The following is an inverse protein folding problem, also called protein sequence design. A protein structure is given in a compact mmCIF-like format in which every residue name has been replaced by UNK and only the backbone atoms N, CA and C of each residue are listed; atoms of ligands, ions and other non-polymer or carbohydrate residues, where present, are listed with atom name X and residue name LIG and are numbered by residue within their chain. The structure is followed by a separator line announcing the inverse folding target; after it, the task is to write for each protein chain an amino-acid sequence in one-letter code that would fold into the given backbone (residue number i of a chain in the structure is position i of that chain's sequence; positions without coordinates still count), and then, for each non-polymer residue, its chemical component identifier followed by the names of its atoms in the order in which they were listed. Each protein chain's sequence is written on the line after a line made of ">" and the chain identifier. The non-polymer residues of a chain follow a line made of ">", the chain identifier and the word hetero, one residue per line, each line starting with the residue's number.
data_IF_544813524130
#
_entry.id   IF_544813524130
#
_cell.length_a   1.000
_cell.length_b   1.000
_cell.length_c   1.000
_cell.angle_alpha   90.00
_cell.angle_beta   90.00
_cell.angle_gamma   90.00
#
_symmetry.space_group_name_H-M   'P 1'
#
loop_
_entity.id
_entity.type
_entity.pdbx_description
1 polymer ?
#
# COMPACT_ATOMS: atom_id res chain seq x y z
N UNK A 1 -54.94 -62.38 -26.36
CA UNK A 1 -56.22 -61.96 -27.07
C UNK A 1 -55.47 -61.58 -28.47
N UNK A 2 -56.67 -62.36 -29.30
CA UNK A 2 -57.06 -62.15 -30.93
C UNK A 2 -55.99 -61.93 -31.94
N UNK A 3 -55.94 -63.17 -32.87
CA UNK A 3 -54.58 -62.92 -34.14
C UNK A 3 -55.44 -61.65 -35.08
N UNK A 4 -54.78 -61.10 -36.13
CA UNK A 4 -54.99 -61.27 -36.89
C UNK A 4 -54.03 -60.54 -38.39
N UNK A 5 -53.07 -61.33 -39.26
CA UNK A 5 -52.84 -60.99 -40.49
C UNK A 5 -52.93 -59.97 -40.99
N UNK A 6 -52.31 -59.34 -42.17
CA UNK A 6 -52.06 -59.17 -43.79
C UNK A 6 -51.46 -57.84 -44.10
N UNK A 7 -49.91 -58.23 -44.69
CA UNK A 7 -50.28 -57.45 -45.88
C UNK A 7 -49.83 -55.88 -46.55
N UNK A 8 -48.51 -55.61 -46.38
CA UNK A 8 -48.10 -54.49 -47.64
C UNK A 8 -48.56 -53.39 -47.97
N UNK A 9 -47.42 -52.50 -48.43
CA UNK A 9 -47.34 -50.99 -48.81
C UNK A 9 -47.95 -50.46 -49.80
N UNK A 10 -48.53 -49.22 -49.13
CA UNK A 10 -48.78 -48.30 -50.46
C UNK A 10 -47.55 -47.46 -50.04
N UNK A 11 -47.10 -47.55 -51.72
CA UNK A 11 -46.46 -46.29 -51.98
C UNK A 11 -46.90 -44.74 -52.07
N UNK A 12 -46.49 -43.87 -51.45
CA UNK A 12 -46.58 -42.39 -52.27
C UNK A 12 -45.77 -41.82 -52.94
N UNK A 13 -45.88 -41.17 -53.98
CA UNK A 13 -44.82 -41.00 -54.76
C UNK A 13 -45.16 -38.63 -54.55
N UNK A 14 -43.96 -38.59 -53.91
CA UNK A 14 -43.98 -37.20 -53.41
C UNK A 14 -42.26 -36.86 -54.05
N UNK A 15 -41.84 -36.48 -54.85
CA UNK A 15 -40.92 -35.65 -55.06
C UNK A 15 -40.87 -34.07 -54.56
N UNK A 16 -40.40 -34.05 -53.64
CA UNK A 16 -39.56 -32.92 -52.69
C UNK A 16 -38.54 -33.05 -53.52
N UNK A 17 -38.84 -31.57 -54.28
CA UNK A 17 -37.43 -31.01 -54.84
C UNK A 17 -36.61 -29.87 -53.64
N UNK A 18 -36.24 -30.44 -52.38
CA UNK A 18 -35.55 -29.85 -52.23
C UNK A 18 -34.53 -29.18 -52.17
N UNK A 19 -33.86 -28.09 -52.54
CA UNK A 19 -32.91 -27.61 -52.97
C UNK A 19 -31.21 -28.10 -52.00
N UNK A 20 -30.48 -28.71 -52.32
CA UNK A 20 -29.40 -29.49 -51.37
C UNK A 20 -28.88 -28.39 -50.37
N UNK A 21 -28.38 -28.84 -49.60
CA UNK A 21 -28.06 -28.27 -48.15
C UNK A 21 -26.87 -26.89 -48.58
N UNK A 22 -27.53 -25.80 -48.72
CA UNK A 22 -26.22 -24.30 -48.74
C UNK A 22 -25.00 -25.02 -47.94
N UNK A 23 -23.52 -24.94 -48.79
CA UNK A 23 -22.61 -25.17 -47.70
C UNK A 23 -22.60 -24.18 -46.41
N UNK A 24 -22.75 -24.77 -45.30
CA UNK A 24 -22.57 -24.02 -43.98
C UNK A 24 -21.55 -22.74 -44.63
N UNK A 25 -21.63 -21.68 -44.20
CA UNK A 25 -21.53 -20.17 -44.07
C UNK A 25 -20.17 -20.69 -42.94
N UNK A 26 -18.98 -20.70 -43.58
CA UNK A 26 -17.49 -21.13 -42.97
C UNK A 26 -17.64 -19.79 -42.23
N UNK A 27 -18.33 -19.73 -40.75
CA UNK A 27 -18.18 -18.72 -40.12
C UNK A 27 -16.92 -18.63 -39.70
N UNK A 28 -16.16 -17.15 -40.52
CA UNK A 28 -14.64 -17.08 -40.50
C UNK A 28 -14.29 -16.87 -38.96
N UNK A 29 -13.66 -18.04 -38.56
CA UNK A 29 -13.12 -18.49 -37.13
C UNK A 29 -12.16 -16.90 -36.51
N UNK A 30 -13.28 -16.04 -35.29
CA UNK A 30 -12.68 -14.49 -35.13
C UNK A 30 -10.98 -14.65 -35.42
N UNK A 31 -10.21 -13.74 -35.67
CA UNK A 31 -8.77 -13.64 -36.03
C UNK A 31 -8.22 -13.93 -34.87
N UNK A 32 -7.29 -14.95 -35.31
CA UNK A 32 -6.57 -15.43 -33.64
C UNK A 32 -5.47 -14.44 -33.26
N UNK A 33 -6.01 -13.89 -32.15
CA UNK A 33 -5.00 -12.78 -31.66
C UNK A 33 -3.52 -13.20 -31.69
N UNK A 34 -2.93 -12.24 -32.65
CA UNK A 34 -1.27 -12.19 -32.24
C UNK A 34 -0.27 -12.40 -30.92
N UNK A 35 0.68 -13.18 -31.05
CA UNK A 35 1.26 -13.11 -29.81
C UNK A 35 1.73 -11.70 -29.32
N UNK A 36 2.01 -10.29 -30.38
CA UNK A 36 1.83 -8.93 -29.74
C UNK A 36 0.73 -8.65 -29.15
N UNK A 37 -0.52 -8.94 -29.84
CA UNK A 37 -1.27 -8.22 -29.18
C UNK A 37 -1.93 -8.80 -27.62
N UNK A 38 -1.74 -10.64 -27.92
CA UNK A 38 -2.09 -11.09 -26.51
C UNK A 38 -1.32 -10.37 -25.38
N UNK A 39 0.32 -9.97 -25.62
CA UNK A 39 0.76 -9.36 -24.54
C UNK A 39 0.75 -8.29 -23.83
N UNK A 40 -0.15 -7.53 -25.29
CA UNK A 40 -0.57 -6.09 -24.88
C UNK A 40 -1.70 -5.88 -23.99
N UNK A 41 -2.18 -7.13 -24.56
CA UNK A 41 -3.79 -7.19 -23.73
C UNK A 41 -3.63 -7.53 -22.50
N UNK A 42 -2.48 -8.85 -22.34
CA UNK A 42 -2.59 -9.38 -20.86
C UNK A 42 -1.38 -7.97 -20.07
N UNK A 43 -0.80 -7.28 -20.19
CA UNK A 43 0.04 -6.45 -19.87
C UNK A 43 -1.12 -5.23 -18.85
N UNK A 44 -2.40 -4.93 -19.41
CA UNK A 44 -2.94 -4.15 -19.47
C UNK A 44 -4.62 -4.31 -18.77
N UNK A 45 -4.91 -5.36 -18.94
CA UNK A 45 -6.22 -6.07 -18.61
C UNK A 45 -6.02 -5.69 -17.13
N UNK A 46 -7.50 -5.85 -16.18
CA UNK A 46 -7.20 -5.70 -15.15
C UNK A 46 -6.78 -7.19 -14.57
N UNK A 47 -5.54 -6.92 -13.41
CA UNK A 47 -4.98 -7.96 -12.68
C UNK A 47 -5.58 -9.37 -12.05
N UNK A 48 -6.56 -9.12 -11.86
CA UNK A 48 -7.48 -10.16 -11.10
C UNK A 48 -8.05 -11.25 -12.31
N UNK A 49 -8.91 -10.23 -13.67
CA UNK A 49 -8.93 -10.96 -14.46
C UNK A 49 -7.85 -11.69 -15.49
N UNK A 50 -6.65 -11.28 -15.46
CA UNK A 50 -5.35 -11.17 -15.99
C UNK A 50 -4.96 -13.01 -15.31
N UNK A 51 -5.20 -12.62 -14.34
CA UNK A 51 -4.61 -13.83 -13.36
C UNK A 51 -5.38 -15.49 -13.20
N UNK A 52 -6.84 -15.11 -12.95
CA UNK A 52 -8.06 -15.84 -13.61
C UNK A 52 -7.96 -16.53 -14.81
N UNK A 53 -8.21 -16.31 -16.21
CA UNK A 53 -7.26 -16.08 -17.31
C UNK A 53 -6.40 -17.25 -17.47
N UNK A 54 -5.18 -16.96 -17.21
CA UNK A 54 -3.95 -17.35 -17.51
C UNK A 54 -3.37 -18.92 -16.24
N UNK A 55 -4.05 -18.85 -14.90
CA UNK A 55 -4.48 -19.88 -14.17
C UNK A 55 -5.08 -21.19 -15.10
N UNK A 56 -5.80 -21.40 -16.21
CA UNK A 56 -6.62 -22.14 -16.67
C UNK A 56 -5.85 -22.67 -18.22
N UNK A 57 -4.45 -21.90 -18.72
CA UNK A 57 -3.93 -22.68 -19.31
C UNK A 57 -2.78 -22.45 -19.59
N UNK A 58 -2.06 -23.51 -19.59
CA UNK A 58 0.11 -23.32 -19.74
C UNK A 58 0.17 -22.69 -20.44
N UNK A 59 -0.33 -22.53 -21.73
CA UNK A 59 0.46 -21.41 -22.64
C UNK A 59 0.21 -20.28 -22.39
N UNK A 60 -1.00 -19.65 -21.87
CA UNK A 60 -1.38 -18.61 -21.42
C UNK A 60 -0.06 -18.13 -20.39
N UNK A 61 0.13 -19.13 -19.60
CA UNK A 61 0.84 -18.72 -18.12
C UNK A 61 2.14 -18.73 -18.76
N UNK A 62 2.69 -18.77 -19.77
CA UNK A 62 4.02 -18.88 -20.07
C UNK A 62 3.93 -17.46 -20.94
N UNK A 63 3.34 -16.99 -21.33
CA UNK A 63 2.73 -15.51 -21.85
C UNK A 63 2.94 -14.47 -21.04
N UNK A 64 1.53 -14.78 -20.25
CA UNK A 64 1.33 -14.24 -18.76
C UNK A 64 3.21 -13.99 -18.05
N UNK A 65 3.81 -14.96 -17.40
CA UNK A 65 4.78 -14.48 -17.02
C UNK A 65 6.34 -13.81 -17.96
N UNK A 66 6.13 -13.80 -19.16
CA UNK A 66 7.12 -13.13 -20.26
C UNK A 66 6.63 -11.82 -20.39
N UNK A 67 5.30 -11.27 -19.61
CA UNK A 67 4.49 -10.15 -19.47
C UNK A 67 4.76 -9.28 -18.61
N UNK A 68 4.96 -7.97 -18.25
CA UNK A 68 5.75 -7.23 -16.66
C UNK A 68 4.21 -7.38 -15.95
N UNK A 69 4.21 -7.59 -15.10
CA UNK A 69 3.29 -7.24 -13.91
C UNK A 69 2.70 -5.72 -13.39
N UNK A 70 1.85 -5.24 -13.78
CA UNK A 70 1.65 -3.99 -13.14
C UNK A 70 0.60 -4.02 -12.19
N UNK A 71 0.87 -3.70 -10.91
CA UNK A 71 -0.01 -3.46 -10.00
C UNK A 71 -0.33 -2.27 -9.27
N UNK A 72 -1.43 -1.75 -8.79
CA UNK A 72 -1.56 -0.80 -7.38
C UNK A 72 -1.17 -0.65 -6.53
N UNK A 73 -1.77 -2.47 -5.80
CA UNK A 73 -1.37 -2.63 -4.19
C UNK A 73 -0.87 -3.76 -4.30
N UNK A 74 0.66 -4.01 -3.90
CA UNK A 74 0.31 -5.86 -3.55
C UNK A 74 1.58 -5.63 -1.83
N UNK A 75 0.65 -6.67 -1.08
CA UNK A 75 0.71 -6.84 0.23
C UNK A 75 1.36 -8.01 0.46
N UNK A 76 2.62 -8.16 1.15
CA UNK A 76 3.09 -9.84 1.26
C UNK A 76 3.73 -9.70 2.71
N UNK A 77 2.61 -10.77 2.98
CA UNK A 77 2.59 -11.47 4.50
C UNK A 77 3.55 -13.08 4.58
N UNK A 78 3.54 -13.33 5.89
CA UNK A 78 4.12 -14.60 6.31
C UNK A 78 2.99 -15.52 6.14
N UNK A 79 1.79 -15.14 6.09
CA UNK A 79 0.14 -16.03 6.12
C UNK A 79 -0.45 -15.74 4.77
N UNK A 80 -0.37 -14.40 3.72
CA UNK A 80 -0.87 -14.21 3.00
C UNK A 80 -0.02 -13.35 1.79
N UNK A 81 -0.99 -13.52 0.50
CA UNK A 81 -0.66 -12.41 -0.65
C UNK A 81 -1.81 -11.53 -0.84
N UNK A 82 -1.54 -10.55 -1.22
CA UNK A 82 -3.02 -9.77 -1.37
C UNK A 82 -2.87 -9.22 -2.84
N UNK A 83 -2.75 -9.04 -4.26
CA UNK A 83 -2.83 -8.82 -5.58
C UNK A 83 -3.65 -7.69 -5.80
N UNK A 84 -4.00 -6.46 -5.80
CA UNK A 84 -4.98 -5.70 -5.41
C UNK A 84 -5.73 -5.90 -4.81
N UNK A 85 -7.14 -6.68 -5.28
CA UNK A 85 -8.11 -7.46 -5.08
C UNK A 85 -8.29 -8.44 -4.79
N UNK A 86 -7.19 -9.07 -4.85
CA UNK A 86 -7.49 -10.83 -5.25
C UNK A 86 -6.38 -11.03 -3.74
N UNK A 87 -7.06 -11.73 -2.54
CA UNK A 87 -6.50 -12.20 -1.40
C UNK A 87 -6.28 -13.26 -1.24
N UNK A 88 -5.39 -14.50 -1.10
CA UNK A 88 -5.20 -15.36 -0.50
C UNK A 88 -4.26 -15.36 0.37
N UNK A 89 -4.88 -15.99 1.49
CA UNK A 89 -4.15 -16.42 3.07
C UNK A 89 -4.20 -18.29 3.07
N UNK A 90 -3.19 -18.34 3.98
CA UNK A 90 -3.19 -19.46 4.28
C UNK A 90 -3.95 -19.04 6.21
N UNK A 91 -5.36 -19.86 6.51
CA UNK A 91 -5.72 -19.71 7.77
C UNK A 91 -5.12 -20.39 8.89
N UNK A 92 -5.46 -21.78 8.11
CA UNK A 92 -4.65 -23.12 8.94
C UNK A 92 -3.73 -23.55 8.22
N UNK A 93 -3.22 -24.73 9.54
CA UNK A 93 -2.66 -25.81 8.84
C UNK A 93 -2.54 -27.00 7.48
N UNK A 94 -2.61 -26.30 6.30
CA UNK A 94 -3.08 -27.20 5.61
C UNK A 94 -4.81 -26.64 5.01
N UNK A 95 -4.45 -25.17 5.19
CA UNK A 95 -5.74 -24.86 4.27
C UNK A 95 -5.59 -23.54 3.93
N UNK A 96 -5.93 -23.26 2.50
CA UNK A 96 -6.21 -21.79 1.56
C UNK A 96 -7.18 -21.37 1.57
N UNK A 97 -7.50 -20.76 1.56
CA UNK A 97 -8.62 -19.24 1.49
C UNK A 97 -8.38 -18.31 0.58
N UNK A 98 -8.89 -18.04 -0.31
CA UNK A 98 -9.38 -16.55 -1.61
C UNK A 98 -10.28 -15.94 -1.14
N UNK A 99 -10.36 -14.57 -1.23
CA UNK A 99 -10.78 -13.15 -1.14
C UNK A 99 -10.76 -12.58 -2.32
N UNK A 100 -11.68 -12.11 -2.80
CA UNK A 100 -11.95 -10.77 -3.55
C UNK A 100 -12.57 -9.86 -2.90
N UNK A 101 -12.18 -8.55 -2.56
CA UNK A 101 -12.40 -7.30 -2.14
C UNK A 101 -12.74 -7.83 -0.65
N UNK A 102 -11.58 -8.09 0.13
CA UNK A 102 -11.91 -8.63 1.46
C UNK A 102 -13.29 -9.57 1.75
N UNK A 103 -14.19 -10.40 0.53
CA UNK A 103 -15.02 -11.06 0.37
C UNK A 103 -14.41 -12.86 0.38
N UNK A 104 -14.76 -13.63 1.87
CA UNK A 104 -14.57 -14.83 0.84
C UNK A 104 -15.11 -15.13 -0.53
N UNK A 105 -14.16 -15.75 -1.29
CA UNK A 105 -14.76 -16.53 -2.16
C UNK A 105 -14.84 -18.12 -2.35
N UNK A 106 -13.89 -18.66 -2.07
CA UNK A 106 -13.83 -20.07 -2.02
C UNK A 106 -12.28 -20.63 -1.13
N UNK A 107 -12.33 -21.38 -0.48
CA UNK A 107 -11.22 -22.48 0.00
C UNK A 107 -10.93 -23.97 -0.04
N UNK A 108 -10.07 -24.18 0.11
CA UNK A 108 -9.45 -25.69 0.04
C UNK A 108 -7.92 -26.03 0.68
N UNK A 109 -8.36 -27.32 1.01
CA UNK A 109 -6.99 -28.20 1.66
C UNK A 109 -6.07 -28.15 0.77
N UNK A 110 -4.97 -28.10 1.48
CA UNK A 110 -4.07 -28.15 0.58
C UNK A 110 -2.63 -29.04 1.02
N UNK A 111 -2.12 -30.22 0.48
CA UNK A 111 -1.05 -30.82 0.95
C UNK A 111 -0.02 -30.66 1.70
N UNK A 112 0.26 -29.15 1.92
CA UNK A 112 1.26 -28.13 2.06
C UNK A 112 1.37 -27.18 3.71
N UNK A 113 2.61 -27.80 4.45
CA UNK A 113 2.40 -26.60 5.88
C UNK A 113 1.82 -25.25 5.35
N UNK A 114 1.99 -24.45 6.12
CA UNK A 114 1.48 -22.99 6.08
C UNK A 114 2.36 -22.22 5.24
N UNK A 115 4.02 -22.79 5.67
CA UNK A 115 4.87 -21.99 5.19
C UNK A 115 5.18 -22.31 3.52
N UNK A 116 4.93 -23.39 3.33
CA UNK A 116 5.33 -24.29 1.88
C UNK A 116 4.33 -23.86 0.62
N UNK A 117 3.17 -23.30 1.74
CA UNK A 117 1.88 -23.33 0.90
C UNK A 117 2.53 -21.73 0.08
N UNK A 118 2.63 -20.45 1.60
CA UNK A 118 3.15 -19.01 0.91
C UNK A 118 4.10 -19.71 -0.13
N UNK A 119 5.41 -20.22 0.48
CA UNK A 119 6.24 -19.68 -0.60
C UNK A 119 5.64 -20.52 -1.86
N UNK A 120 4.82 -21.61 -1.83
CA UNK A 120 4.66 -21.47 -3.74
C UNK A 120 3.36 -20.58 -4.28
N UNK A 121 3.00 -20.26 -3.32
CA UNK A 121 2.42 -18.84 -4.04
C UNK A 121 2.99 -17.71 -4.24
N UNK A 122 3.85 -17.52 -3.53
CA UNK A 122 4.75 -16.26 -3.74
C UNK A 122 5.63 -17.13 -5.05
N UNK A 123 6.40 -18.14 -5.33
CA UNK A 123 6.80 -18.27 -6.41
C UNK A 123 5.78 -18.37 -7.68
N UNK A 124 4.23 -18.21 -7.13
CA UNK A 124 3.33 -18.82 -8.84
C UNK A 124 3.26 -17.67 -9.28
N UNK A 125 2.82 -16.51 -8.30
CA UNK A 125 2.37 -15.07 -8.48
C UNK A 125 3.41 -14.30 -9.25
N UNK A 126 4.78 -14.18 -8.50
CA UNK A 126 5.73 -13.24 -8.50
C UNK A 126 6.62 -13.73 -9.46
N UNK A 127 7.08 -14.97 -8.75
CA UNK A 127 8.27 -15.82 -9.50
C UNK A 127 8.64 -15.82 -10.86
N UNK A 128 9.49 -16.11 -11.93
CA UNK A 128 9.59 -15.97 -12.92
C UNK A 128 8.88 -15.10 -13.82
N UNK A 129 8.90 -13.97 -13.52
CA UNK A 129 8.92 -12.55 -14.15
C UNK A 129 10.13 -11.58 -13.96
N UNK A 130 10.59 -10.77 -15.15
CA UNK A 130 11.13 -10.21 -15.51
C UNK A 130 11.06 -8.84 -14.82
N UNK A 131 9.85 -8.29 -14.83
CA UNK A 131 9.49 -6.89 -14.38
C UNK A 131 8.34 -7.10 -13.70
N UNK A 132 8.00 -6.46 -12.62
CA UNK A 132 7.19 -6.03 -11.35
C UNK A 132 7.08 -4.65 -11.01
N UNK A 133 6.00 -4.08 -11.73
CA UNK A 133 5.82 -2.47 -11.48
C UNK A 133 4.39 -2.84 -10.21
N UNK A 134 4.69 -1.97 -9.18
CA UNK A 134 4.02 -1.70 -8.35
C UNK A 134 3.51 -0.43 -7.48
N UNK A 135 2.60 0.18 -7.87
CA UNK A 135 2.38 1.57 -7.17
C UNK A 135 2.62 1.90 -5.73
N UNK A 136 2.39 0.65 -4.93
CA UNK A 136 2.58 0.69 -3.80
C UNK A 136 2.44 -0.74 -2.84
N UNK A 137 3.84 -0.94 -2.38
CA UNK A 137 4.30 -2.13 -2.07
C UNK A 137 4.13 -2.30 -0.46
N UNK A 138 3.87 -3.17 0.00
CA UNK A 138 3.55 -3.70 2.05
C UNK A 138 4.37 -4.54 2.01
N UNK A 139 4.88 -4.79 2.92
CA UNK A 139 6.03 -6.11 3.30
C UNK A 139 5.48 -6.38 5.16
N UNK A 140 4.78 -7.37 5.39
CA UNK A 140 4.82 -8.00 6.74
C UNK A 140 5.34 -8.96 7.37
N UNK A 141 5.73 -8.48 8.53
CA UNK A 141 6.46 -9.50 9.54
C UNK A 141 7.69 -10.15 8.57
N UNK A 142 8.18 -11.26 9.24
CA UNK A 142 9.43 -12.32 8.48
C UNK A 142 9.00 -12.71 6.97
N UNK A 143 8.51 -12.09 6.23
CA UNK A 143 8.02 -12.26 5.14
C UNK A 143 9.18 -12.76 4.09
N UNK A 144 10.49 -11.66 4.16
CA UNK A 144 11.87 -12.32 3.44
C UNK A 144 12.24 -13.18 3.04
N UNK A 145 11.80 -14.61 4.17
CA UNK A 145 12.25 -16.02 3.85
C UNK A 145 11.34 -16.70 2.97
N UNK A 146 10.42 -16.26 2.36
CA UNK A 146 9.22 -16.87 1.87
C UNK A 146 9.43 -16.26 0.76
N UNK A 147 9.98 -15.48 -0.16
CA UNK A 147 10.17 -14.34 -1.70
C UNK A 147 11.38 -15.15 -2.01
N UNK A 148 10.80 -15.66 -2.99
CA UNK A 148 11.95 -15.44 -4.20
C UNK A 148 13.23 -14.31 -4.02
N UNK A 149 14.58 -14.67 -4.23
CA UNK A 149 15.55 -14.22 -4.01
C UNK A 149 16.03 -13.19 -5.21
N UNK A 150 15.46 -13.71 -6.65
CA UNK A 150 15.62 -13.33 -7.95
C UNK A 150 14.34 -12.07 -8.11
N UNK A 151 13.46 -11.57 -7.03
CA UNK A 151 12.58 -10.83 -7.20
C UNK A 151 13.00 -9.66 -7.35
N UNK A 152 12.45 -7.99 -8.46
CA UNK A 152 13.18 -6.59 -8.52
C UNK A 152 11.77 -5.90 -8.78
N UNK A 153 11.49 -5.45 -7.65
CA UNK A 153 9.94 -4.99 -7.94
C UNK A 153 10.24 -3.25 -8.45
N UNK A 154 10.01 -3.08 -9.22
CA UNK A 154 10.07 -1.31 -9.38
C UNK A 154 8.67 -0.62 -8.59
N UNK A 155 8.96 0.13 -7.71
CA UNK A 155 7.80 0.80 -6.71
C UNK A 155 8.02 2.49 -6.65
N UNK A 156 6.92 2.94 -6.65
CA UNK A 156 6.70 4.75 -6.21
C UNK A 156 7.10 4.65 -4.28
N UNK A 157 5.64 3.46 -3.65
CA UNK A 157 5.48 3.69 -2.16
C UNK A 157 5.82 2.54 -1.84
N UNK A 158 6.49 2.53 -0.91
CA UNK A 158 7.03 0.85 0.31
C UNK A 158 6.39 1.61 1.75
N UNK A 159 5.89 0.29 2.63
CA UNK A 159 5.59 0.49 3.42
C UNK A 159 5.67 -1.24 3.95
N UNK A 160 6.17 -1.45 5.47
CA UNK A 160 6.83 -2.00 6.43
C UNK A 160 5.99 -1.93 7.76
N UNK A 161 5.70 -3.13 7.93
CA UNK A 161 5.13 -3.23 9.00
C UNK A 161 5.56 -4.94 9.93
N UNK A 162 5.95 -4.69 11.41
CA UNK A 162 6.87 -5.09 11.82
C UNK A 162 8.09 -6.11 11.47
N UNK A 163 8.69 -4.74 10.49
CA UNK A 163 9.99 -5.51 9.84
C UNK A 163 11.20 -4.33 9.30
N UNK A 164 12.25 -4.67 9.08
CA UNK A 164 12.89 -3.39 8.87
C UNK A 164 12.64 -3.11 7.08
N UNK A 165 12.79 -2.07 6.58
CA UNK A 165 12.85 -2.14 4.95
C UNK A 165 13.91 -2.14 3.90
N UNK A 166 14.98 -1.88 4.98
CA UNK A 166 16.29 -2.29 4.70
C UNK A 166 16.65 -4.22 4.28
N UNK A 167 15.71 -5.06 4.81
CA UNK A 167 15.64 -6.09 4.70
C UNK A 167 15.20 -6.50 3.05
N UNK A 168 14.72 -5.34 2.27
CA UNK A 168 13.74 -5.09 1.52
C UNK A 168 14.18 -4.81 0.15
N UNK A 169 15.74 -4.02 0.35
CA UNK A 169 16.07 -3.49 -0.33
C UNK A 169 16.84 -4.21 -1.54
N UNK A 170 17.19 -5.28 -1.46
CA UNK A 170 18.22 -6.03 -2.64
C UNK A 170 16.83 -6.57 -3.35
N UNK A 171 15.85 -6.47 -3.27
CA UNK A 171 14.79 -6.85 -4.12
C UNK A 171 14.03 -5.81 -4.49
N UNK A 172 14.30 -4.53 -4.37
CA UNK A 172 13.79 -3.11 -5.38
C UNK A 172 14.41 -2.42 -6.33
N UNK A 173 13.88 -2.18 -7.15
CA UNK A 173 14.56 -1.51 -8.76
C UNK A 173 15.55 -0.31 -8.21
N UNK A 174 16.70 -0.08 -8.24
CA UNK A 174 17.13 1.20 -7.98
C UNK A 174 16.38 2.27 -8.70
N UNK A 175 16.03 2.30 -9.60
CA UNK A 175 15.05 3.56 -10.48
C UNK A 175 13.81 3.62 -9.57
N UNK A 176 13.51 3.11 -8.87
CA UNK A 176 12.40 3.59 -7.43
C UNK A 176 12.60 4.57 -6.84
N UNK A 177 14.37 4.98 -6.77
CA UNK A 177 14.53 5.99 -5.56
C UNK A 177 14.61 7.00 -6.40
N UNK A 178 13.95 8.28 -5.95
CA UNK A 178 13.60 8.42 -4.42
C UNK A 178 11.88 8.05 -4.19
N UNK A 179 11.80 7.04 -3.23
CA UNK A 179 10.03 6.89 -3.13
C UNK A 179 9.35 8.18 -2.96
N UNK A 180 8.37 7.78 -3.45
CA UNK A 180 7.10 9.17 -2.90
C UNK A 180 6.63 9.14 -2.10
N UNK A 181 6.61 8.06 -1.29
CA UNK A 181 6.25 7.28 0.08
C UNK A 181 6.92 6.67 0.61
N UNK A 182 7.08 7.22 2.01
CA UNK A 182 7.94 5.52 2.83
C UNK A 182 7.22 5.26 4.28
N UNK A 183 6.29 4.21 4.38
CA UNK A 183 5.92 4.18 6.00
C UNK A 183 6.67 3.34 6.91
N UNK A 184 6.78 3.32 7.77
CA UNK A 184 7.61 2.63 8.89
C UNK A 184 6.36 2.36 10.05
N UNK A 185 5.84 1.19 10.16
CA UNK A 185 4.93 0.76 11.20
C UNK A 185 5.71 -0.23 12.19
N UNK A 186 5.97 0.19 13.39
CA UNK A 186 6.13 -0.35 14.50
C UNK A 186 7.37 -1.21 14.36
N UNK A 187 8.60 -0.49 13.65
CA UNK A 187 9.97 -0.36 12.89
C UNK A 187 10.75 -0.88 14.13
N UNK A 188 10.23 -0.41 15.69
CA UNK A 188 11.34 -0.34 16.63
C UNK A 188 11.40 -1.82 17.42
N UNK A 189 10.08 -2.57 16.78
CA UNK A 189 10.11 -4.04 17.75
C UNK A 189 11.13 -4.96 17.64
N UNK A 190 12.10 -4.62 16.43
CA UNK A 190 13.24 -5.52 16.05
C UNK A 190 14.80 -4.76 16.14
N UNK A 191 14.71 -3.74 17.08
CA UNK A 191 16.03 -2.82 18.09
C UNK A 191 16.69 -2.14 17.09
N UNK A 192 16.56 -1.62 15.73
CA UNK A 192 17.69 -0.99 14.78
C UNK A 192 17.23 -0.15 14.63
N UNK A 193 16.39 0.88 14.33
CA UNK A 193 15.26 1.88 13.62
C UNK A 193 16.53 2.93 13.95
N UNK A 194 17.10 3.04 12.41
CA UNK A 194 17.82 3.87 12.23
C UNK A 194 17.13 5.11 11.52
N UNK A 195 16.61 6.46 11.74
CA UNK A 195 15.98 7.40 11.08
C UNK A 195 17.09 8.27 10.23
N UNK A 196 18.25 7.44 10.42
CA UNK A 196 19.56 8.49 9.61
C UNK A 196 19.64 7.21 8.83
N UNK A 197 19.18 7.67 7.23
CA UNK A 197 19.30 6.64 6.18
C UNK A 197 19.18 7.33 4.89
N UNK A 198 19.97 7.06 3.86
CA UNK A 198 19.44 8.30 2.47
C UNK A 198 17.61 7.95 2.04
N UNK A 199 17.92 6.56 1.68
CA UNK A 199 15.81 6.14 1.72
C UNK A 199 15.37 7.15 2.20
N UNK A 200 15.18 7.15 4.06
CA UNK A 200 14.22 7.52 4.58
C UNK A 200 14.60 9.35 4.06
N UNK A 201 15.59 10.03 4.69
CA UNK A 201 15.65 11.78 3.67
C UNK A 201 15.40 11.71 2.63
N UNK A 202 15.44 10.97 1.33
CA UNK A 202 15.13 10.90 0.12
C UNK A 202 13.66 10.90 -0.23
N UNK A 203 12.91 10.73 0.68
CA UNK A 203 11.69 9.77 0.80
C UNK A 203 10.82 11.34 0.19
N UNK A 204 9.79 11.66 -0.58
CA UNK A 204 8.93 12.71 -0.46
C UNK A 204 7.93 12.79 0.34
N UNK A 205 7.33 11.60 1.14
CA UNK A 205 6.37 11.83 1.97
C UNK A 205 6.55 10.66 3.38
N UNK A 206 7.15 11.06 4.29
CA UNK A 206 7.54 9.46 5.42
C UNK A 206 5.95 9.82 6.24
N UNK A 207 5.66 8.45 6.62
CA UNK A 207 5.08 7.74 7.67
C UNK A 207 5.52 6.97 8.31
N UNK A 208 5.69 7.05 9.90
CA UNK A 208 5.96 6.72 11.19
C UNK A 208 5.02 6.42 12.10
N UNK A 209 4.71 5.53 11.96
CA UNK A 209 3.92 4.56 13.15
C UNK A 209 5.15 3.94 14.30
N UNK A 210 4.89 4.73 15.59
CA UNK A 210 5.99 4.06 16.25
C UNK A 210 4.95 3.98 17.95
N UNK A 211 5.74 2.37 18.35
CA UNK A 211 4.84 2.24 19.62
C UNK A 211 6.07 1.52 20.42
N UNK A 212 6.64 2.68 20.86
CA UNK A 212 7.66 2.46 21.40
C UNK A 212 7.22 1.46 23.16
N UNK A 213 7.87 0.40 23.50
CA UNK A 213 8.25 0.31 25.14
C UNK A 213 9.46 0.50 25.79
N UNK A 214 9.35 1.34 26.44
CA UNK A 214 10.10 1.57 26.89
C UNK A 214 10.72 3.44 27.09
N UNK A 215 12.01 3.69 27.65
CA UNK A 215 12.01 5.27 27.72
C UNK A 215 12.48 5.83 26.43
N UNK A 216 12.97 4.86 25.62
CA UNK A 216 14.13 5.47 24.34
C UNK A 216 12.83 6.01 23.36
N UNK A 217 12.67 7.36 23.81
CA UNK A 217 12.17 8.05 22.61
C UNK A 217 12.44 8.06 21.37
N UNK A 218 12.21 7.91 19.98
CA UNK A 218 12.63 8.01 19.18
C UNK A 218 12.61 9.73 18.20
N UNK A 219 12.31 10.89 19.53
CA UNK A 219 12.27 11.87 19.09
C UNK A 219 14.07 12.73 18.70
N UNK A 220 14.78 12.06 19.67
CA UNK A 220 16.06 12.68 18.80
C UNK A 220 16.91 12.64 17.34
N UNK A 221 15.86 11.75 17.26
CA UNK A 221 15.77 11.80 15.25
C UNK A 221 15.31 11.75 14.67
N UNK A 222 13.86 12.17 15.44
CA UNK A 222 12.67 12.87 14.27
C UNK A 222 12.69 14.47 14.24
N UNK A 223 13.43 14.82 15.58
CA UNK A 223 13.85 16.25 14.87
C UNK A 223 14.82 16.63 13.95
N UNK A 224 15.24 15.80 13.71
CA UNK A 224 16.69 15.80 12.42
C UNK A 224 16.38 15.23 10.84
N UNK A 225 14.83 14.93 11.03
CA UNK A 225 14.46 14.39 9.83
C UNK A 225 14.53 15.69 8.90
N UNK A 226 15.09 15.55 7.37
CA UNK A 226 14.85 16.15 6.14
C UNK A 226 14.06 16.52 5.32
N UNK A 227 12.87 15.28 5.61
CA UNK A 227 11.73 15.22 4.70
C UNK A 227 11.06 16.54 4.64
N UNK A 228 10.44 16.94 4.23
CA UNK A 228 9.33 18.26 3.82
C UNK A 228 7.91 17.79 3.88
N UNK A 229 7.39 16.12 3.98
CA UNK A 229 6.18 15.77 5.08
C UNK A 229 6.68 14.87 5.54
N UNK A 230 6.35 14.88 6.72
CA UNK A 230 6.26 13.75 8.02
C UNK A 230 5.03 13.28 8.77
N UNK A 231 4.25 12.09 8.56
CA UNK A 231 3.72 11.93 9.50
C UNK A 231 4.18 10.92 10.81
N UNK A 232 3.45 11.07 11.82
CA UNK A 232 3.98 10.49 12.65
C UNK A 232 3.27 10.37 13.86
N UNK A 233 2.91 8.91 13.92
CA UNK A 233 1.62 8.60 14.86
C UNK A 233 3.02 8.03 16.13
N UNK A 234 2.28 8.04 16.98
CA UNK A 234 3.03 7.43 18.43
C UNK A 234 2.42 7.56 19.62
N UNK A 235 2.97 5.83 20.56
CA UNK A 235 2.00 5.77 21.65
C UNK A 235 2.99 6.79 22.68
N UNK A 236 4.01 6.56 22.33
CA UNK A 236 4.76 7.26 23.49
C UNK A 236 5.47 8.37 23.69
N UNK A 237 4.68 9.36 22.94
CA UNK A 237 4.83 10.85 22.97
C UNK A 237 5.13 11.48 24.45
N UNK A 238 5.63 12.46 24.92
CA UNK A 238 5.82 13.18 26.04
C UNK A 238 5.40 14.46 25.72
N UNK A 239 4.80 14.84 26.71
CA UNK A 239 4.37 16.43 26.43
C UNK A 239 5.26 17.46 25.97
N UNK A 240 6.55 17.28 26.33
CA UNK A 240 7.34 17.83 26.34
C UNK A 240 8.06 17.92 24.52
N UNK A 241 7.37 16.69 23.83
CA UNK A 241 8.56 16.29 22.60
C UNK A 241 8.26 17.70 21.46
N UNK A 242 6.89 18.00 21.72
CA UNK A 242 6.95 18.96 20.86
C UNK A 242 7.82 20.16 21.04
N UNK A 243 8.37 20.55 22.07
CA UNK A 243 8.92 21.39 22.19
C UNK A 243 10.81 21.47 22.25
N UNK A 244 10.50 20.21 22.17
CA UNK A 244 11.95 19.66 21.77
C UNK A 244 12.24 20.15 20.27
N UNK A 245 11.65 19.56 19.97
CA UNK A 245 11.49 19.62 18.10
C UNK A 245 11.58 20.72 17.48
N UNK A 246 10.91 22.03 18.40
CA UNK A 246 10.70 22.92 18.29
C UNK A 246 12.22 24.05 18.41
N UNK A 247 12.70 23.71 19.62
CA UNK A 247 13.80 24.48 19.85
C UNK A 247 15.08 23.95 19.05
N UNK A 248 14.96 22.71 18.40
CA UNK A 248 15.66 22.51 18.11
C UNK A 248 15.67 22.77 16.29
N UNK A 249 14.64 23.20 15.90
CA UNK A 249 14.53 23.74 14.59
C UNK A 249 14.82 24.73 14.63
N UNK A 250 14.69 26.06 15.92
CA UNK A 250 14.97 27.47 15.83
C UNK A 250 16.51 27.85 16.45
N UNK A 251 16.95 26.56 16.56
CA UNK A 251 18.74 26.32 17.01
C UNK A 251 19.56 26.19 15.46
N UNK A 252 18.78 25.51 14.65
CA UNK A 252 19.73 24.78 13.51
C UNK A 252 18.99 24.76 12.07
N UNK A 253 17.99 25.39 12.47
CA UNK A 253 17.04 26.09 11.00
C UNK A 253 16.37 25.01 10.69
N UNK A 254 15.39 25.15 10.25
CA UNK A 254 14.42 23.94 9.04
C UNK A 254 13.78 24.94 7.44
N UNK A 255 14.18 23.65 6.81
CA UNK A 255 13.60 24.22 5.66
C UNK A 255 12.27 24.48 4.99
N UNK A 256 11.75 25.96 4.85
CA UNK A 256 10.51 26.37 4.34
C UNK A 256 10.07 25.68 3.79
N UNK A 257 8.19 25.32 3.90
CA UNK A 257 7.41 24.08 3.48
C UNK A 257 7.65 22.84 4.24
N UNK A 258 8.58 22.41 5.43
CA UNK A 258 8.16 21.41 6.11
C UNK A 258 7.40 21.38 6.91
N UNK A 259 6.43 20.15 6.50
CA UNK A 259 4.96 20.35 7.32
C UNK A 259 5.13 18.90 8.12
N UNK A 260 5.13 18.80 9.69
CA UNK A 260 5.11 17.35 10.46
C UNK A 260 4.05 17.37 10.85
N UNK A 261 3.40 16.17 11.15
CA UNK A 261 1.91 16.30 11.65
C UNK A 261 1.77 15.09 12.67
N UNK A 262 1.42 15.28 13.99
CA UNK A 262 1.89 14.34 15.03
C UNK A 262 0.22 14.16 15.37
N UNK A 263 0.03 12.19 15.41
CA UNK A 263 -1.16 12.03 16.13
C UNK A 263 -0.65 10.93 17.35
N UNK A 264 -1.86 11.10 18.01
CA UNK A 264 -1.79 10.55 19.33
C UNK A 264 -2.82 9.08 19.52
N UNK A 265 -3.11 8.06 20.08
CA UNK A 265 -3.54 6.91 20.35
C UNK A 265 -4.43 7.19 21.30
N UNK A 266 -4.10 7.76 22.37
CA UNK A 266 -5.22 8.33 23.51
C UNK A 266 -5.70 10.11 22.63
N UNK A 267 -6.82 10.23 22.41
CA UNK A 267 -7.47 11.81 22.22
C UNK A 267 -6.83 12.23 23.52
N UNK A 268 -6.83 12.44 24.53
CA UNK A 268 -6.72 13.17 25.43
C UNK A 268 -5.14 13.64 25.73
N UNK A 269 -4.52 13.28 24.78
CA UNK A 269 -3.19 13.43 25.19
C UNK A 269 -2.63 14.70 24.49
N UNK A 270 -3.12 15.09 23.63
CA UNK A 270 -3.26 16.52 22.88
C UNK A 270 -3.27 17.35 23.97
N UNK A 271 -4.47 17.51 24.41
CA UNK A 271 -4.33 19.09 25.37
C UNK A 271 -2.76 19.29 26.27
N UNK A 272 -2.26 18.24 27.01
CA UNK A 272 -1.08 17.93 27.61
C UNK A 272 -0.04 18.81 26.70
N UNK A 273 0.56 17.88 25.65
CA UNK A 273 1.15 18.58 24.57
C UNK A 273 0.87 19.93 24.29
N UNK A 274 -0.12 20.52 23.50
CA UNK A 274 -0.08 21.60 23.17
C UNK A 274 -0.19 22.58 24.16
N UNK A 275 -0.60 22.46 25.38
CA UNK A 275 -0.12 23.11 26.77
C UNK A 275 1.14 23.46 27.09
N UNK A 276 1.70 22.08 26.37
CA UNK A 276 3.43 22.20 26.74
C UNK A 276 4.24 23.32 26.30
N UNK A 277 3.69 23.85 24.92
CA UNK A 277 3.90 24.70 24.37
C UNK A 277 4.29 26.17 24.85
N UNK A 278 2.67 26.79 26.05
CA UNK A 278 2.61 27.94 26.54
C UNK A 278 3.53 28.57 27.45
N UNK A 279 4.49 27.48 28.21
CA UNK A 279 5.35 27.81 29.02
C UNK A 279 6.54 28.72 28.28
N UNK A 280 7.09 28.23 27.09
CA UNK A 280 8.24 28.19 26.69
C UNK A 280 7.80 29.35 25.33
N UNK A 281 6.92 29.11 24.65
CA UNK A 281 6.69 30.15 23.84
C UNK A 281 5.44 30.93 23.66
N UNK A 282 4.95 31.41 24.91
CA UNK A 282 3.99 32.63 25.29
C UNK A 282 3.74 33.33 24.21
N UNK A 283 4.78 34.30 24.44
CA UNK A 283 5.02 35.48 23.40
C UNK A 283 4.39 35.12 22.10
N UNK A 284 4.85 33.71 21.51
CA UNK A 284 4.59 33.82 20.25
C UNK A 284 2.91 33.58 19.93
N UNK A 285 2.23 33.62 20.75
CA UNK A 285 0.90 33.17 20.71
C UNK A 285 0.59 34.09 19.63
N UNK A 286 -0.05 32.96 18.68
CA UNK A 286 -1.10 33.94 17.25
C UNK A 286 -2.29 33.17 17.02
N UNK A 287 -3.48 33.87 16.43
CA UNK A 287 -4.94 33.22 16.08
C UNK A 287 -4.46 32.33 14.51
N UNK A 288 -3.32 32.85 14.25
CA UNK A 288 -2.91 32.54 12.64
C UNK A 288 -3.88 32.38 11.65
N UNK A 289 -4.65 34.15 11.62
CA UNK A 289 -5.55 34.68 10.85
C UNK A 289 -4.83 34.94 9.33
N UNK A 290 -5.51 34.32 8.89
CA UNK A 290 -5.33 33.73 7.01
C UNK A 290 -4.83 32.72 6.88
N UNK A 291 -4.30 31.19 7.79
CA UNK A 291 -4.31 30.07 7.71
C UNK A 291 -5.73 29.37 7.00
N UNK A 292 -5.54 29.01 5.81
CA UNK A 292 -6.86 28.45 5.55
C UNK A 292 -6.93 26.99 5.91
N UNK A 293 -6.84 26.75 7.42
CA UNK A 293 -7.59 25.39 7.97
C UNK A 293 -8.41 25.42 8.38
N UNK A 294 -9.69 25.17 8.11
CA UNK A 294 -11.35 24.89 8.75
C UNK A 294 -11.63 23.91 10.18
N UNK A 295 -10.29 23.15 10.14
CA UNK A 295 -10.37 22.29 11.24
C UNK A 295 -9.57 22.41 12.48
N UNK A 296 -9.87 23.46 13.13
CA UNK A 296 -8.47 24.16 14.38
C UNK A 296 -9.99 23.36 15.40
N UNK A 297 -9.07 23.43 16.33
CA UNK A 297 -9.59 22.85 17.66
C UNK A 297 -9.69 23.99 18.90
N UNK A 298 -11.54 23.93 18.99
CA UNK A 298 -11.45 25.25 19.52
C UNK A 298 -11.01 25.55 20.94
N UNK A 299 -10.69 26.79 21.60
CA UNK A 299 -9.92 26.32 22.63
C UNK A 299 -8.67 26.22 23.44
N UNK A 300 -7.90 25.35 21.90
CA UNK A 300 -6.21 25.27 22.08
C UNK A 300 -5.60 26.68 21.77
N UNK A 301 -4.23 26.78 22.22
CA UNK A 301 -3.57 27.61 21.68
C UNK A 301 -2.87 27.69 20.48
N UNK A 302 -2.15 28.49 19.99
CA UNK A 302 -1.38 27.88 18.38
C UNK A 302 -0.57 29.45 18.79
N UNK A 303 0.70 28.93 17.88
CA UNK A 303 1.46 29.94 17.99
C UNK A 303 2.36 29.95 16.72
N UNK A 304 3.26 31.24 15.85
CA UNK A 304 4.10 31.71 15.48
C UNK A 304 5.49 31.56 15.83
N UNK A 305 6.21 30.63 15.93
CA UNK A 305 7.67 31.00 16.29
C UNK A 305 8.61 31.14 15.64
N UNK A 306 9.13 32.12 16.27
CA UNK A 306 10.24 32.91 14.60
C UNK A 306 11.29 31.34 14.99
N UNK A 307 11.58 31.13 14.01
CA UNK A 307 13.52 30.54 13.67
C UNK A 307 14.75 31.46 13.53
N UNK A 308 14.50 32.48 12.77
CA UNK A 308 15.42 33.00 12.38
C UNK A 308 14.91 34.52 12.81
N UNK A 309 16.10 35.81 12.45
CA UNK A 309 15.57 37.01 12.29
C UNK A 309 14.27 37.40 11.28
N UNK A 310 13.27 37.02 11.28
CA UNK A 310 11.92 37.28 11.12
C UNK A 310 11.61 37.07 9.56
N UNK A 311 12.48 36.01 9.11
CA UNK A 311 11.84 35.33 7.43
C UNK A 311 10.98 33.99 7.55
N UNK A 312 11.26 33.13 8.45
CA UNK A 312 10.65 31.98 8.78
C UNK A 312 10.35 31.89 10.08
N UNK A 313 9.10 31.09 9.89
CA UNK A 313 8.32 30.83 11.22
C UNK A 313 8.03 29.16 11.36
N UNK A 314 7.77 28.91 12.67
CA UNK A 314 7.18 28.04 13.15
C UNK A 314 5.69 27.83 13.25
N UNK A 315 4.92 27.40 12.41
CA UNK A 315 3.56 27.66 13.11
C UNK A 315 3.05 26.16 13.71
N UNK A 316 2.47 26.39 15.23
CA UNK A 316 2.29 25.45 15.78
C UNK A 316 0.54 25.25 16.32
N UNK A 317 -0.03 24.06 15.89
CA UNK A 317 -1.58 24.38 16.18
C UNK A 317 -2.02 23.02 16.10
N UNK A 318 -3.47 22.55 16.46
CA UNK A 318 -4.02 21.67 16.71
C UNK A 318 -5.03 21.34 15.56
N UNK A 319 -5.52 20.42 14.63
CA UNK A 319 -6.84 20.12 14.01
C UNK A 319 -7.44 18.97 14.15
N UNK A 320 -8.53 18.46 13.74
CA UNK A 320 -8.84 16.95 13.19
C UNK A 320 -8.92 17.00 12.51
N UNK A 321 -8.44 15.61 11.99
CA UNK A 321 -8.54 14.87 10.92
C UNK A 321 -9.50 13.82 10.57
N UNK A 322 -9.98 13.17 9.48
CA UNK A 322 -10.15 12.13 9.37
C UNK A 322 -9.36 11.07 9.23
N UNK A 323 -8.95 9.69 9.81
CA UNK A 323 -8.23 8.46 9.74
C UNK A 323 -9.26 7.80 9.41
N UNK A 324 -9.56 6.94 9.05
CA UNK A 324 -9.86 5.59 8.55
C UNK A 324 -11.25 5.57 9.22
N UNK A 325 -12.16 6.83 8.43
CA UNK A 325 -13.72 6.73 9.45
C UNK A 325 -13.84 7.51 11.46
N UNK A 326 -12.27 7.85 11.71
CA UNK A 326 -12.68 8.35 12.96
C UNK A 326 -11.67 9.66 12.95
N UNK A 327 -12.40 10.29 13.70
CA UNK A 327 -12.20 11.89 13.90
C UNK A 327 -10.64 11.63 15.14
N UNK A 328 -9.49 11.85 14.14
CA UNK A 328 -8.18 12.13 15.01
C UNK A 328 -7.81 13.47 15.16
N UNK A 329 -7.47 13.62 16.92
CA UNK A 329 -6.84 14.81 16.90
C UNK A 329 -5.22 14.95 16.35
N UNK A 330 -5.05 16.20 16.09
CA UNK A 330 -3.15 16.11 16.14
C UNK A 330 -2.54 17.52 15.81
N UNK A 331 -1.28 17.75 16.11
CA UNK A 331 -0.64 18.69 15.99
C UNK A 331 0.00 19.16 14.93
N UNK A 332 0.02 19.78 14.46
CA UNK A 332 0.70 20.33 12.96
C UNK A 332 1.91 21.15 13.40
N UNK A 333 3.06 20.74 12.88
CA UNK A 333 4.26 21.70 13.08
C UNK A 333 4.62 22.47 11.93
N UNK A 334 4.25 23.57 11.05
CA UNK A 334 4.20 24.17 9.27
C UNK A 334 5.54 24.77 9.30
N UNK A 335 6.62 24.65 8.95
CA UNK A 335 7.63 26.04 8.61
C UNK A 335 7.27 26.60 7.40
N UNK A 336 6.59 27.93 7.18
CA UNK A 336 6.54 29.15 6.68
C UNK A 336 7.70 30.24 6.53
N UNK A 337 7.30 30.96 5.20
CA UNK A 337 8.58 31.95 5.17
C UNK A 337 7.13 33.30 6.03
N UNK A 338 7.66 34.21 6.37
CA UNK A 338 6.93 35.16 6.69
C UNK A 338 7.22 36.13 5.46
N UNK A 339 7.29 36.65 4.51
CA UNK A 339 7.32 37.31 3.42
C UNK A 339 6.23 38.28 3.20
N UNK A 340 5.96 39.41 3.49
CA UNK A 340 4.46 40.05 3.04
C UNK A 340 4.13 39.89 1.64
#
# INVERSE_FOLDING_TARGET
>A
MRYYSAKNPKRCPGRTNYPAPTRPIIIRTPPVLTYPALKCILEFIDVAKRLNITARTKSLKIIDKSVPLRLPTLQLCSDRIIIHNLGIRSVLQYRVDIFYKDQYVKGGMVNFGKIEAMRRLFKYYLGDRSNIYVDSIVFEEKVRNLLPPELNFTINKLETHYCSFGEFLPMINPNSFPLRKLSMVYPEILSNLTLDHPIVHSAGHLYLNVGTRGDQSPMSDIQKLCNKSAFIKSISMKSDDCVKIIRYWRENGKEVGTKFIFTFYLPNCIVPMIKALQEPFEEFQDKLEGLNERRFIAGLPRFAIPINNHSTVILAYTIFAMVDRKREAQIVLNVVSTTA
#
